data_IF_703392686643
#
_entry.id   IF_703392686643
#
_cell.length_a   1.000
_cell.length_b   1.000
_cell.length_c   1.000
_cell.angle_alpha   90.00
_cell.angle_beta   90.00
_cell.angle_gamma   90.00
#
_symmetry.space_group_name_H-M   'P 1'
#
loop_
_entity.id
_entity.type
_entity.pdbx_description
1 polymer ?
#
# COMPACT_ATOMS: atom_id res chain seq x y z
N UNK A 1 13.01 -4.51 -10.74
CA UNK A 1 12.29 -3.97 -10.50
C UNK A 1 11.89 -4.72 -9.12
N UNK A 2 11.85 -3.85 -7.87
CA UNK A 2 11.45 -4.69 -6.68
C UNK A 2 10.05 -4.25 -6.50
N UNK A 3 8.93 -4.98 -6.31
CA UNK A 3 7.78 -4.15 -5.61
C UNK A 3 7.46 -4.81 -4.05
N UNK A 4 7.73 -3.02 -2.91
CA UNK A 4 7.83 -4.27 -1.62
C UNK A 4 6.56 -3.28 -1.08
N UNK A 5 5.97 -4.83 -0.35
CA UNK A 5 4.63 -4.99 0.49
C UNK A 5 4.93 -5.05 2.03
N UNK A 6 6.13 -4.47 2.25
CA UNK A 6 6.20 -4.68 3.99
C UNK A 6 5.80 -3.70 4.74
N UNK A 7 5.49 -3.57 6.03
CA UNK A 7 5.15 -2.56 6.71
C UNK A 7 5.81 -2.75 7.58
N UNK A 8 6.89 -1.44 8.28
CA UNK A 8 7.54 -1.47 9.42
C UNK A 8 6.79 -1.00 10.63
N UNK A 9 6.21 -2.64 11.45
CA UNK A 9 5.32 -2.51 12.70
C UNK A 9 5.38 -2.29 13.47
N UNK A 10 6.22 -1.34 14.68
CA UNK A 10 6.64 -1.25 15.74
C UNK A 10 5.79 -1.39 16.73
N UNK A 11 5.90 -2.16 18.32
CA UNK A 11 5.09 -2.53 19.37
C UNK A 11 4.30 -1.35 19.19
N UNK A 12 3.02 -1.48 20.37
CA UNK A 12 1.56 -0.55 20.53
C UNK A 12 1.37 0.07 19.04
N UNK A 13 1.77 -0.84 17.99
CA UNK A 13 1.08 0.27 16.60
C UNK A 13 1.92 1.31 16.34
N UNK A 14 3.03 1.39 16.70
CA UNK A 14 4.16 2.45 16.05
C UNK A 14 4.88 2.08 14.91
N UNK A 15 5.28 2.90 13.89
CA UNK A 15 6.46 2.90 13.10
C UNK A 15 7.27 2.24 13.35
N UNK A 16 7.95 1.38 12.78
CA UNK A 16 9.09 0.23 13.56
C UNK A 16 10.23 1.40 13.27
N UNK A 17 10.04 2.29 12.14
CA UNK A 17 11.24 3.13 11.74
C UNK A 17 11.16 4.24 12.62
N UNK A 18 10.23 4.56 13.54
CA UNK A 18 10.11 5.65 14.19
C UNK A 18 9.63 6.70 13.47
N UNK A 19 9.21 6.29 11.94
CA UNK A 19 8.80 7.63 11.11
C UNK A 19 10.05 8.86 10.55
N UNK A 20 11.01 7.99 10.62
CA UNK A 20 12.14 8.98 10.12
C UNK A 20 12.57 8.32 8.51
N UNK A 21 11.82 7.32 8.48
CA UNK A 21 12.12 6.33 7.02
C UNK A 21 11.19 5.59 6.78
N UNK A 22 10.86 5.54 5.46
CA UNK A 22 9.67 4.26 5.38
C UNK A 22 10.73 3.04 4.92
N UNK A 23 9.99 1.59 5.39
CA UNK A 23 10.54 0.16 4.84
C UNK A 23 11.06 0.14 3.35
N UNK A 24 10.14 0.96 2.72
CA UNK A 24 10.43 0.73 1.13
C UNK A 24 11.82 1.72 0.48
N UNK A 25 12.21 3.18 1.61
CA UNK A 25 13.86 3.51 1.67
C UNK A 25 14.65 2.73 2.02
N UNK A 26 14.70 2.34 2.92
CA UNK A 26 15.27 0.99 3.51
C UNK A 26 15.99 0.15 2.41
N UNK A 27 15.13 -0.31 1.79
CA UNK A 27 15.19 -1.20 0.92
C UNK A 27 15.73 -0.93 -0.82
N UNK A 28 15.34 0.45 -1.05
CA UNK A 28 16.21 1.14 -1.94
C UNK A 28 17.41 1.10 -1.96
N UNK A 29 17.64 1.37 -0.52
CA UNK A 29 18.83 1.58 -0.14
C UNK A 29 20.28 0.70 -0.03
N UNK A 30 19.35 -0.53 0.40
CA UNK A 30 19.73 -1.88 0.45
C UNK A 30 19.91 -2.66 -1.13
N UNK A 31 19.43 -1.83 -1.87
CA UNK A 31 19.17 -2.63 -3.41
C UNK A 31 19.63 -1.26 -4.55
N UNK A 32 20.62 -0.60 -4.33
CA UNK A 32 20.50 0.47 -5.11
C UNK A 32 20.28 0.02 -6.52
N UNK A 33 20.81 -0.58 -6.66
CA UNK A 33 20.56 -0.79 -8.38
C UNK A 33 19.09 -1.05 -9.01
N UNK A 34 18.20 -1.39 -7.76
CA UNK A 34 16.60 -1.74 -8.25
C UNK A 34 15.84 -0.51 -8.08
N UNK A 35 14.62 -0.78 -9.36
CA UNK A 35 13.56 0.28 -8.98
C UNK A 35 12.65 0.03 -8.19
N UNK A 36 12.72 -0.09 -7.23
CA UNK A 36 11.61 0.21 -6.04
C UNK A 36 10.69 0.78 -6.26
N UNK A 37 9.13 0.03 -5.71
CA UNK A 37 7.70 0.28 -5.86
C UNK A 37 7.08 0.25 -4.94
N UNK A 38 6.53 0.97 -3.54
CA UNK A 38 5.63 0.63 -3.14
C UNK A 38 4.14 0.33 -3.28
N UNK A 39 3.73 -1.04 -2.88
CA UNK A 39 2.74 -1.58 -3.12
C UNK A 39 2.08 -2.29 -2.62
N UNK A 40 0.75 -3.17 -2.84
CA UNK A 40 0.13 -4.24 -1.85
C UNK A 40 0.13 -3.58 -0.12
N UNK A 41 -0.05 -2.58 -0.34
CA UNK A 41 -0.03 -2.38 1.19
C UNK A 41 -1.56 -1.29 1.30
N UNK A 42 -1.14 -1.03 2.74
CA UNK A 42 -2.50 -0.12 3.34
C UNK A 42 -3.81 -1.03 3.67
N UNK A 43 -3.62 -2.26 3.16
CA UNK A 43 -4.45 -3.48 3.86
C UNK A 43 -3.88 -4.92 4.77
N UNK A 44 -4.68 -5.62 4.98
CA UNK A 44 -3.89 -6.88 5.29
C UNK A 44 -4.38 -7.58 4.06
N UNK A 45 -3.60 -8.79 4.08
CA UNK A 45 -3.73 -9.79 3.05
C UNK A 45 -4.73 -10.28 2.77
N UNK A 46 -5.70 -10.23 3.63
CA UNK A 46 -6.96 -10.85 3.43
C UNK A 46 -7.79 -10.18 2.26
N UNK A 47 -7.43 -9.14 2.11
CA UNK A 47 -8.15 -8.38 0.62
C UNK A 47 -7.60 -8.76 -0.13
N UNK A 48 -6.53 -9.32 -0.62
CA UNK A 48 -5.76 -9.61 -2.21
C UNK A 48 -6.09 -10.60 -2.54
N UNK A 49 -6.93 -11.54 -1.77
CA UNK A 49 -7.71 -12.85 -2.60
C UNK A 49 -8.60 -12.34 -3.06
N UNK A 50 -9.40 -11.29 -3.37
CA UNK A 50 -10.72 -10.75 -3.64
C UNK A 50 -10.80 -9.66 -3.45
N UNK A 51 -10.71 -8.83 -4.87
CA UNK A 51 -10.87 -7.23 -4.84
C UNK A 51 -12.12 -6.86 -5.25
N UNK A 52 -13.22 -7.77 -5.11
CA UNK A 52 -14.59 -7.49 -5.18
C UNK A 52 -15.44 -7.27 -3.86
N UNK A 53 -15.84 -6.39 -3.66
CA UNK A 53 -16.69 -5.28 -2.60
C UNK A 53 -18.13 -5.14 -3.03
N UNK A 54 -19.62 -6.03 -3.08
CA UNK A 54 -20.42 -6.29 -3.22
C UNK A 54 -21.53 -4.91 -2.88
N UNK A 55 -21.94 -4.57 -3.57
CA UNK A 55 -23.08 -3.39 -2.91
C UNK A 55 -22.35 -1.60 -3.45
N UNK A 56 -21.33 -1.81 -4.01
CA UNK A 56 -20.62 -0.41 -4.43
C UNK A 56 -20.42 0.11 -5.83
N UNK A 57 -21.05 -0.48 -6.17
CA UNK A 57 -21.57 -0.52 -7.90
C UNK A 57 -19.97 -0.92 -8.51
N UNK A 58 -19.92 0.28 -9.61
CA UNK A 58 -18.23 0.21 -10.23
C UNK A 58 -17.27 0.40 -9.25
N UNK A 59 -16.74 0.68 -8.69
CA UNK A 59 -16.04 1.41 -7.27
C UNK A 59 -15.42 0.59 -7.15
N UNK A 60 -14.42 0.82 -7.73
CA UNK A 60 -12.93 -0.10 -7.14
C UNK A 60 -11.97 -0.02 -6.15
N UNK A 61 -11.49 -0.86 -5.33
CA UNK A 61 -10.65 -0.24 -4.41
C UNK A 61 -9.31 -0.06 -4.75
N UNK A 62 -8.94 1.31 -4.16
CA UNK A 62 -7.33 1.94 -4.39
C UNK A 62 -6.61 0.85 -3.92
N UNK A 63 -5.54 0.80 -4.84
CA UNK A 63 -3.98 0.21 -3.95
C UNK A 63 -3.58 1.45 -4.89
N UNK A 64 -2.81 2.05 -3.21
CA UNK A 64 -1.97 3.23 -4.09
C UNK A 64 -0.79 2.90 -3.50
N UNK A 65 -0.13 3.44 -4.61
CA UNK A 65 1.44 2.87 -5.40
C UNK A 65 2.42 4.54 -5.62
N UNK A 66 3.44 4.15 -4.84
CA UNK A 66 4.79 5.10 -4.85
C UNK A 66 5.69 4.29 -5.55
N UNK A 67 6.90 5.02 -5.88
CA UNK A 67 8.28 5.12 -6.48
C UNK A 67 8.35 6.02 -7.68
N UNK A 68 10.13 6.12 -7.33
CA UNK A 68 10.92 7.19 -8.30
C UNK A 68 11.34 6.67 -9.90
N UNK A 69 11.22 5.30 -10.22
CA UNK A 69 10.85 5.14 -11.45
C UNK A 69 9.56 4.71 -12.09
N UNK A 70 9.30 5.74 -13.03
CA UNK A 70 7.48 5.96 -13.47
C UNK A 70 7.38 4.77 -14.59
N UNK A 71 8.53 3.70 -15.27
CA UNK A 71 8.23 2.80 -15.66
C UNK A 71 7.94 1.45 -15.04
N UNK A 72 8.42 1.64 -13.86
CA UNK A 72 8.14 0.28 -12.86
C UNK A 72 6.96 0.74 -12.33
N UNK A 73 6.45 2.13 -12.23
CA UNK A 73 5.29 2.18 -11.51
C UNK A 73 4.04 1.52 -12.47
N UNK A 74 4.33 2.21 -13.46
CA UNK A 74 3.29 1.76 -14.39
C UNK A 74 3.35 0.18 -14.51
N UNK A 75 3.89 -0.59 -14.75
CA UNK A 75 4.00 -1.62 -14.46
C UNK A 75 3.36 -2.54 -13.25
N UNK A 76 3.54 -2.10 -12.12
CA UNK A 76 2.96 -2.57 -11.15
C UNK A 76 1.40 -2.09 -11.17
N UNK A 77 1.38 -0.83 -11.44
CA UNK A 77 -0.05 -0.19 -11.74
C UNK A 77 -0.87 -1.14 -12.51
N UNK A 78 -0.02 -1.84 -13.45
CA UNK A 78 -1.01 -2.77 -14.50
C UNK A 78 -1.25 -4.39 -13.60
N UNK A 79 -0.83 -4.58 -13.40
CA UNK A 79 -1.01 -5.52 -12.29
C UNK A 79 -1.92 -5.27 -11.33
N UNK A 80 -1.66 -4.26 -10.38
CA UNK A 80 -2.96 -3.82 -9.35
C UNK A 80 -4.66 -3.94 -10.30
N UNK A 81 -4.23 -3.30 -12.01
CA UNK A 81 -5.47 -3.11 -12.17
C UNK A 81 -5.87 -4.81 -12.58
N UNK A 82 -4.80 -6.58 -13.10
CA UNK A 82 -5.32 -7.40 -13.70
C UNK A 82 -5.83 -8.09 -12.63
N UNK A 83 -5.45 -7.63 -10.92
CA UNK A 83 -5.76 -7.88 -9.77
C UNK A 83 -7.38 -7.40 -9.36
N UNK A 84 -8.07 -6.52 -10.26
CA UNK A 84 -9.04 -5.94 -10.03
C UNK A 84 -8.77 -4.35 -9.04
N UNK A 85 -7.56 -3.98 -8.80
CA UNK A 85 -7.94 -2.72 -7.92
C UNK A 85 -7.62 -1.20 -9.09
N UNK A 86 -8.10 -0.47 -8.35
CA UNK A 86 -7.40 0.87 -9.11
C UNK A 86 -6.18 1.29 -8.43
N UNK A 87 -5.02 0.96 -9.10
CA UNK A 87 -3.56 1.84 -9.19
C UNK A 87 -3.84 3.27 -8.61
N UNK A 88 -3.29 3.59 -8.42
CA UNK A 88 -3.52 5.50 -7.39
C UNK A 88 -1.68 5.61 -7.45
N UNK A 89 -1.45 6.31 -7.78
CA UNK A 89 0.16 6.67 -7.94
C UNK A 89 0.13 8.29 -6.85
N UNK A 90 0.78 7.97 -6.12
CA UNK A 90 1.04 8.58 -4.94
C UNK A 90 2.51 9.33 -4.46
N UNK A 91 3.30 9.95 -5.41
CA UNK A 91 4.26 10.18 -6.04
C UNK A 91 5.88 9.41 -5.93
N UNK A 92 6.65 9.96 -5.23
CA UNK A 92 7.97 9.49 -5.37
C UNK A 92 7.84 8.03 -3.66
N UNK A 93 9.03 7.90 -3.89
CA UNK A 93 9.26 6.43 -3.32
C UNK A 93 8.90 6.88 -1.58
N UNK A 94 9.16 8.01 -1.31
CA UNK A 94 9.44 8.91 0.02
C UNK A 94 7.65 8.74 0.60
N UNK A 95 6.89 9.24 -0.40
CA UNK A 95 5.80 8.87 -0.28
C UNK A 95 5.09 7.95 0.50
N UNK A 96 5.73 6.43 0.62
CA UNK A 96 5.89 4.99 1.47
C UNK A 96 5.40 5.30 2.49
N UNK A 97 6.30 6.22 3.09
CA UNK A 97 5.96 6.59 4.98
C UNK A 97 4.48 6.64 4.80
N UNK A 98 3.87 7.95 4.13
CA UNK A 98 2.54 7.77 4.34
C UNK A 98 1.48 6.82 3.98
N UNK A 99 1.85 5.50 3.45
CA UNK A 99 1.10 4.07 3.16
C UNK A 99 1.62 3.38 4.12
N UNK A 100 2.54 3.35 5.00
CA UNK A 100 2.86 2.58 5.96
C UNK A 100 1.90 2.97 7.08
N UNK A 101 1.90 4.35 7.66
CA UNK A 101 0.58 4.79 8.27
C UNK A 101 -0.35 4.56 8.22
N UNK A 102 -0.90 4.76 7.12
CA UNK A 102 -2.23 4.20 6.54
C UNK A 102 -2.69 2.58 6.52
N UNK A 103 -1.27 1.52 6.40
CA UNK A 103 -1.50 0.33 7.03
C UNK A 103 -1.55 0.43 9.01
N UNK A 104 -0.86 1.28 9.51
CA UNK A 104 -1.03 0.91 10.86
C UNK A 104 -2.70 1.24 11.35
N UNK A 105 -3.32 2.78 10.56
CA UNK A 105 -4.47 2.91 11.16
C UNK A 105 -5.33 1.61 10.74
N UNK A 106 -5.49 1.06 9.31
CA UNK A 106 -6.37 -0.26 9.01
C UNK A 106 -6.12 -1.37 10.40
N UNK A 107 -4.76 -1.53 10.75
CA UNK A 107 -4.76 -2.40 11.97
C UNK A 107 -5.36 -2.03 12.73
N UNK A 108 -5.00 -0.65 13.01
CA UNK A 108 -5.87 -0.26 14.40
C UNK A 108 -7.22 -0.21 14.22
N UNK A 109 -8.05 -0.20 13.26
CA UNK A 109 -9.85 -0.18 13.09
C UNK A 109 -9.94 -1.30 12.92
N UNK A 110 -9.05 -2.34 12.09
CA UNK A 110 -9.37 -3.80 11.85
C UNK A 110 -9.05 -4.77 13.08
N UNK A 111 -8.22 -4.49 14.03
CA UNK A 111 -7.76 -5.50 14.46
C UNK A 111 -7.35 -5.13 16.01
N UNK A 112 -7.78 -4.24 16.72
CA UNK A 112 -7.61 -3.29 17.58
C UNK A 112 -8.96 -3.00 18.19
N UNK A 113 -10.06 -1.89 17.51
CA UNK A 113 -11.22 -1.64 17.38
C UNK A 113 -12.06 -2.68 16.96
N UNK A 114 -12.17 -3.45 16.36
CA UNK A 114 -13.07 -5.23 16.30
C UNK A 114 -13.71 -4.65 14.83
N UNK A 115 -13.24 -3.82 14.27
CA UNK A 115 -13.93 -3.85 12.64
C UNK A 115 -14.20 -5.15 11.78
N UNK A 116 -12.90 -5.83 11.99
CA UNK A 116 -12.50 -6.94 11.20
C UNK A 116 -11.69 -6.90 10.32
N UNK A 117 -11.24 -7.40 8.84
CA UNK A 117 -10.04 -7.55 8.41
C UNK A 117 -10.97 -6.99 6.85
N UNK A 118 -12.35 -7.59 7.00
CA UNK A 118 -12.98 -7.08 5.47
C UNK A 118 -13.31 -5.62 5.13
N UNK A 119 -12.52 -4.87 4.93
CA UNK A 119 -12.39 -3.55 4.71
C UNK A 119 -11.22 -2.74 3.96
N UNK A 120 -11.80 -1.80 2.50
CA UNK A 120 -10.69 -1.28 2.05
C UNK A 120 -10.87 0.24 2.05
N UNK A 121 -9.87 0.89 1.15
CA UNK A 121 -10.00 2.28 0.79
C UNK A 121 -10.96 2.02 -0.78
N UNK A 122 -11.65 3.00 -0.83
CA UNK A 122 -11.93 4.19 -2.02
C UNK A 122 -11.51 5.39 -2.49
N UNK A 123 -11.05 5.46 -3.64
CA UNK A 123 -11.02 7.14 -3.65
C UNK A 123 -11.97 7.25 -4.86
N UNK A 124 -12.77 8.78 -4.82
CA UNK A 124 -13.33 9.31 -5.33
C UNK A 124 -12.58 10.99 -5.33
N UNK A 125 -13.30 11.12 -7.02
CA UNK A 125 -12.81 12.29 -7.66
C UNK A 125 -13.49 13.06 -8.00
N UNK A 126 -13.94 14.41 -7.85
CA UNK A 126 -14.88 14.94 -8.97
C UNK A 126 -14.47 15.55 -10.47
#
# INVERSE_FOLDING_TARGET
MLVDCTNPVGPGLTHGLQSRTSGAEEVQRLAPGANVVKAFTIYGFENFQNSAYPGYGNLQPAMLIAGDDAPAKATVGKLCEDLGWRPVDVGPLSSSLHLEHMTLLWIKMGRVQGKGANFVWAMLER
#
